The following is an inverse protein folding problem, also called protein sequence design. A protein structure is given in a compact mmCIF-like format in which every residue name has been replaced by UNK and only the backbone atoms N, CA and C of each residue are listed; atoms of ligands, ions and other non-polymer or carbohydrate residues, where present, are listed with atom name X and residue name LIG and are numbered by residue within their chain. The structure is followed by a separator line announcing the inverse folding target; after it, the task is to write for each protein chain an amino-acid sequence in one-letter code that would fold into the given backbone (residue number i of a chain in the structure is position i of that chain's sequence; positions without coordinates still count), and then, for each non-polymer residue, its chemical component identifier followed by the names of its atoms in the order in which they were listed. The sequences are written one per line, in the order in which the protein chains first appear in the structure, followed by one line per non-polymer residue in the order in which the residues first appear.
data_IF_582499100867
#
_entry.id   IF_582499100867
#
_cell.length_a   1.000
_cell.length_b   1.000
_cell.length_c   1.000
_cell.angle_alpha   90.00
_cell.angle_beta   90.00
_cell.angle_gamma   90.00
#
_symmetry.space_group_name_H-M   'P 1'
#
loop_
_entity.id
_entity.type
_entity.pdbx_description
1 polymer ?
#
# COMPACT_ATOMS: atom_id res chain seq x y z
N UNK A 1 -14.31 -13.91 -2.39
CA UNK A 1 -13.00 -12.72 -2.04
C UNK A 1 -13.03 -11.99 -2.61
N UNK A 2 -12.48 -11.88 -3.74
CA UNK A 2 -12.03 -11.18 -4.85
C UNK A 2 -13.13 -10.24 -5.18
N UNK A 3 -14.59 -10.40 -5.26
CA UNK A 3 -15.34 -9.29 -5.44
C UNK A 3 -15.62 -8.05 -4.29
N UNK A 4 -15.47 -8.81 -3.45
CA UNK A 4 -15.70 -8.68 -1.84
C UNK A 4 -14.33 -7.24 -1.96
N UNK A 5 -13.03 -7.54 -2.05
CA UNK A 5 -11.73 -6.42 -2.49
C UNK A 5 -12.18 -5.62 -3.33
N UNK A 6 -12.98 -5.65 -4.65
CA UNK A 6 -13.25 -5.08 -4.98
C UNK A 6 -15.04 -3.76 -4.89
N UNK A 7 -15.16 -4.75 -4.39
CA UNK A 7 -16.70 -3.33 -3.60
C UNK A 7 -15.97 -2.86 -2.81
N UNK A 8 -15.15 -3.33 -1.59
CA UNK A 8 -14.64 -2.56 -0.53
C UNK A 8 -13.68 -1.36 -0.75
N UNK A 9 -13.14 -2.06 -2.03
CA UNK A 9 -11.83 -0.96 -2.56
C UNK A 9 -12.56 0.37 -2.76
N UNK A 10 -13.69 0.50 -4.04
CA UNK A 10 -14.81 1.35 -5.07
C UNK A 10 -15.37 2.03 -3.17
N UNK A 11 -15.79 1.62 -2.30
CA UNK A 11 -16.51 2.40 -1.51
C UNK A 11 -15.80 3.04 -0.82
N UNK A 12 -14.14 2.44 -0.40
CA UNK A 12 -13.03 3.33 0.32
C UNK A 12 -12.91 4.46 -0.15
N UNK A 13 -12.03 4.14 -1.54
CA UNK A 13 -12.26 5.14 -2.99
C UNK A 13 -13.26 6.72 -2.57
N UNK A 14 -14.43 6.68 -2.98
CA UNK A 14 -15.96 7.15 -2.67
C UNK A 14 -15.71 7.95 -1.48
N UNK A 15 -15.57 7.30 -0.16
CA UNK A 15 -15.55 7.86 0.69
C UNK A 15 -14.23 8.73 1.43
N UNK A 16 -13.39 8.26 0.68
CA UNK A 16 -11.49 9.25 0.90
C UNK A 16 -12.22 10.24 0.22
N UNK A 17 -12.72 10.37 -1.08
CA UNK A 17 -12.61 11.42 -2.20
C UNK A 17 -14.21 12.16 -1.28
N UNK A 18 -15.13 11.58 -0.78
CA UNK A 18 -15.81 12.65 0.05
C UNK A 18 -15.29 13.29 1.33
N UNK A 19 -14.55 12.50 1.80
CA UNK A 19 -13.92 13.54 3.22
C UNK A 19 -12.75 14.52 2.48
N UNK A 20 -12.41 14.31 1.37
CA UNK A 20 -11.36 15.36 1.09
C UNK A 20 -12.34 16.67 0.56
N UNK A 21 -13.42 16.54 0.46
CA UNK A 21 -14.30 17.54 -0.30
C UNK A 21 -14.69 17.94 0.98
N UNK A 22 -14.84 17.47 2.26
CA UNK A 22 -15.05 18.08 3.73
C UNK A 22 -14.09 18.33 4.86
N UNK A 23 -13.24 18.55 3.90
CA UNK A 23 -11.62 18.99 4.79
C UNK A 23 -11.86 19.94 5.15
N UNK A 24 -12.27 21.31 5.17
CA UNK A 24 -12.30 22.44 5.29
C UNK A 24 -13.17 22.67 6.35
N UNK A 25 -13.59 21.50 6.81
CA UNK A 25 -15.25 21.64 8.12
C UNK A 25 -14.10 21.11 9.37
N UNK A 26 -12.97 20.62 9.19
CA UNK A 26 -12.17 19.77 10.28
C UNK A 26 -11.27 20.97 10.86
N UNK A 27 -11.99 21.20 12.20
CA UNK A 27 -10.95 22.55 13.32
C UNK A 27 -9.56 21.16 13.46
N UNK A 28 -8.86 20.69 13.24
CA UNK A 28 -7.48 20.77 13.42
C UNK A 28 -6.49 21.33 13.16
N UNK A 29 -5.22 21.40 14.32
CA UNK A 29 -3.96 21.50 14.27
C UNK A 29 -3.40 21.75 12.22
N UNK A 30 -2.59 22.08 12.34
CA UNK A 30 -2.47 22.82 10.85
C UNK A 30 -1.39 21.18 10.90
N UNK A 31 -0.50 20.44 11.60
CA UNK A 31 0.34 19.51 11.50
C UNK A 31 -0.91 18.36 11.58
N UNK A 32 -1.49 17.95 12.13
CA UNK A 32 -2.51 16.87 11.92
C UNK A 32 -3.00 16.69 10.77
N UNK A 33 -3.32 18.01 10.20
CA UNK A 33 -4.11 18.06 9.15
C UNK A 33 -3.14 17.88 7.93
N UNK A 34 -2.04 17.86 7.88
CA UNK A 34 -0.88 17.68 6.88
C UNK A 34 -0.51 16.22 7.41
N UNK A 35 -0.86 14.94 8.43
CA UNK A 35 -0.43 14.35 8.59
C UNK A 35 -1.14 13.70 7.93
N UNK A 36 -3.01 13.91 8.56
CA UNK A 36 -4.14 13.05 7.61
C UNK A 36 -4.27 12.93 6.41
N UNK A 37 -3.79 14.22 5.86
CA UNK A 37 -3.70 14.05 4.01
C UNK A 37 -2.53 13.16 3.79
N UNK A 38 -1.68 13.01 3.72
CA UNK A 38 -0.20 12.03 3.22
C UNK A 38 -1.14 10.33 3.84
N UNK A 39 -1.49 9.97 5.08
CA UNK A 39 -2.61 9.16 5.58
C UNK A 39 -3.63 9.12 4.46
N UNK A 40 -4.30 9.36 3.75
CA UNK A 40 -5.43 9.56 3.31
C UNK A 40 -4.87 9.29 1.95
N UNK A 41 -3.72 10.04 1.47
CA UNK A 41 -3.17 9.60 0.08
C UNK A 41 -2.44 8.09 -0.11
N UNK A 42 -1.78 7.81 1.00
CA UNK A 42 -1.47 6.02 0.93
C UNK A 42 -2.54 5.00 0.90
N UNK A 43 -3.80 5.64 1.77
CA UNK A 43 -4.64 4.67 1.69
C UNK A 43 -5.84 4.83 0.71
N UNK A 44 -5.45 5.79 -0.19
CA UNK A 44 -5.94 6.03 -1.50
C UNK A 44 -5.26 5.22 -2.96
N UNK A 45 -3.67 5.53 -2.40
CA UNK A 45 -3.16 4.61 -3.44
C UNK A 45 -3.43 3.00 -3.08
N UNK A 46 -3.59 2.41 -1.84
CA UNK A 46 -3.24 1.31 -1.58
C UNK A 46 -4.91 0.80 -2.29
N UNK A 47 -6.03 1.60 -2.12
CA UNK A 47 -7.32 1.28 -2.70
C UNK A 47 -7.16 1.10 -3.91
N UNK A 48 -6.86 2.03 -4.71
CA UNK A 48 -6.80 2.18 -6.18
C UNK A 48 -5.52 0.77 -6.49
N UNK A 49 -4.71 0.76 -5.80
CA UNK A 49 -3.52 -0.80 -6.48
C UNK A 49 -4.42 -1.64 -6.15
N UNK A 50 -5.26 -2.28 -4.84
CA UNK A 50 -5.89 -3.21 -5.05
C UNK A 50 -7.61 -3.36 -5.67
N UNK A 51 -7.63 -1.98 -6.32
CA UNK A 51 -8.76 -2.15 -7.23
C UNK A 51 -8.03 -2.41 -9.02
N UNK A 52 -7.45 -2.20 -9.35
CA UNK A 52 -6.28 -2.43 -10.75
C UNK A 52 -6.12 -3.75 -10.44
N UNK A 53 -5.20 -4.59 -9.01
CA UNK A 53 -4.96 -5.78 -9.10
C UNK A 53 -6.00 -7.02 -9.29
N UNK A 54 -7.04 -6.90 -8.81
CA UNK A 54 -8.39 -7.51 -8.63
C UNK A 54 -9.03 -7.43 -9.83
N UNK A 55 -9.34 -6.37 -10.29
CA UNK A 55 -9.85 -6.00 -11.93
C UNK A 55 -9.01 -6.79 -13.30
N UNK A 56 -8.09 -6.90 -12.88
CA UNK A 56 -7.06 -7.49 -13.78
C UNK A 56 -7.09 -9.02 -13.59
N UNK A 57 -7.22 -9.61 -12.27
CA UNK A 57 -7.22 -10.70 -12.00
C UNK A 57 -8.61 -11.63 -12.75
N UNK A 58 -9.52 -10.76 -12.70
CA UNK A 58 -10.84 -11.28 -13.18
C UNK A 58 -10.73 -11.13 -14.44
N UNK A 59 -10.35 -10.30 -15.31
CA UNK A 59 -10.13 -9.73 -16.52
C UNK A 59 -9.55 -10.93 -17.19
N UNK A 60 -8.52 -11.35 -16.62
CA UNK A 60 -7.35 -12.48 -16.78
C UNK A 60 -8.20 -13.88 -16.57
N UNK A 61 -8.97 -14.05 -15.98
CA UNK A 61 -9.55 -15.16 -15.57
C UNK A 61 -10.47 -15.37 -16.21
N UNK A 62 -11.75 -14.19 -16.63
CA UNK A 62 -12.14 -14.32 -17.96
C UNK A 62 -12.68 -15.05 -19.27
N UNK A 63 -10.77 -14.34 -19.56
CA UNK A 63 -10.26 -14.43 -20.99
C UNK A 63 -9.82 -15.50 -20.95
N UNK A 64 -9.06 -16.00 -20.06
CA UNK A 64 -8.01 -17.36 -20.71
C UNK A 64 -8.72 -18.18 -21.18
N UNK A 65 -8.01 -18.54 -22.00
CA UNK A 65 -8.51 -20.14 -23.25
C UNK A 65 -7.95 -21.56 -22.50
N UNK A 66 -5.97 -20.86 -22.61
CA UNK A 66 -5.49 -22.09 -21.61
C UNK A 66 -5.22 -21.71 -20.00
N UNK A 67 -4.72 -22.70 -19.28
CA UNK A 67 -3.76 -22.44 -18.15
C UNK A 67 -2.89 -21.27 -17.85
N UNK A 68 -1.92 -22.12 -19.59
CA UNK A 68 -0.91 -20.74 -19.63
C UNK A 68 -1.04 -19.43 -19.70
N UNK A 69 -2.12 -18.83 -19.59
CA UNK A 69 -2.84 -17.84 -20.11
C UNK A 69 -2.92 -16.92 -18.60
N UNK A 70 -2.68 -17.29 -17.70
CA UNK A 70 -2.59 -16.79 -16.17
C UNK A 70 -1.64 -16.97 -15.28
N UNK A 71 -0.31 -17.59 -16.71
CA UNK A 71 0.95 -17.13 -16.10
C UNK A 71 1.74 -16.13 -16.39
N UNK A 72 2.02 -14.95 -15.24
CA UNK A 72 2.19 -13.56 -15.12
C UNK A 72 3.59 -13.96 -14.70
N UNK A 73 4.60 -12.94 -15.31
CA UNK A 73 5.78 -12.37 -15.41
C UNK A 73 6.27 -11.75 -14.10
N UNK A 74 7.31 -12.14 -13.98
CA UNK A 74 8.64 -11.40 -12.67
C UNK A 74 8.33 -9.88 -12.96
N UNK A 75 8.29 -8.99 -13.92
CA UNK A 75 8.20 -7.78 -14.16
C UNK A 75 7.17 -7.45 -14.18
N UNK A 76 6.15 -8.32 -14.58
CA UNK A 76 4.19 -7.60 -13.89
C UNK A 76 4.08 -7.38 -12.23
N UNK A 77 4.51 -9.00 -12.11
CA UNK A 77 4.16 -9.10 -10.78
C UNK A 77 4.90 -7.86 -10.08
N UNK A 78 5.91 -7.47 -10.00
CA UNK A 78 6.61 -6.78 -8.99
C UNK A 78 6.44 -5.07 -8.89
N UNK A 79 6.02 -4.59 -9.77
CA UNK A 79 5.16 -3.23 -9.50
C UNK A 79 3.85 -3.78 -8.89
N UNK A 80 3.18 -4.32 -9.37
CA UNK A 80 1.96 -4.47 -8.46
C UNK A 80 2.32 -4.72 -7.38
N UNK A 81 2.88 -5.45 -7.03
CA UNK A 81 3.17 -5.66 -5.56
C UNK A 81 4.26 -4.69 -4.88
N UNK A 82 4.78 -3.76 -4.99
CA UNK A 82 5.91 -2.93 -4.37
C UNK A 82 4.89 -1.66 -4.46
N UNK A 83 3.96 -1.49 -5.27
CA UNK A 83 3.28 -0.13 -5.10
C UNK A 83 2.14 -0.47 -4.17
N UNK A 84 1.79 -1.19 -4.13
CA UNK A 84 0.68 -1.82 -2.94
C UNK A 84 1.32 -1.69 -1.44
N UNK A 85 2.77 -2.62 -1.71
CA UNK A 85 3.56 -2.65 -0.05
C UNK A 85 4.19 -0.79 0.42
N UNK A 86 4.70 -0.52 -0.57
CA UNK A 86 4.73 1.09 -0.72
C UNK A 86 3.56 1.50 0.15
N UNK A 87 2.49 1.73 -0.27
CA UNK A 87 1.41 2.22 0.30
C UNK A 87 0.94 1.81 1.47
N UNK A 88 0.73 0.56 2.00
CA UNK A 88 0.74 -0.37 2.99
C UNK A 88 1.23 0.61 4.12
N UNK A 89 3.01 0.41 3.99
CA UNK A 89 3.93 0.95 4.72
C UNK A 89 4.01 2.56 5.18
N UNK A 90 3.70 2.94 4.08
CA UNK A 90 3.44 4.51 4.24
C UNK A 90 1.85 4.39 5.34
N UNK A 91 0.77 3.75 4.61
CA UNK A 91 -0.12 3.98 5.88
C UNK A 91 -0.07 3.62 7.08
N UNK A 92 0.86 2.56 7.49
CA UNK A 92 1.01 2.55 8.86
C UNK A 92 2.34 3.76 9.78
N UNK A 93 3.28 3.62 8.74
CA UNK A 93 4.22 5.11 9.39
C UNK A 93 3.17 6.28 9.14
N UNK A 94 2.57 6.51 8.79
CA UNK A 94 1.91 7.55 9.01
C UNK A 94 0.86 8.05 10.41
N UNK A 95 0.72 6.49 10.42
CA UNK A 95 -0.39 6.06 11.46
C UNK A 95 0.58 6.42 12.78
N UNK A 96 1.93 5.77 12.98
CA UNK A 96 2.51 5.90 13.64
C UNK A 96 3.40 7.36 14.20
N UNK A 97 3.45 8.11 12.95
CA UNK A 97 3.75 9.77 12.84
C UNK A 97 2.44 10.69 13.47
N UNK A 98 1.10 10.39 13.08
CA UNK A 98 -0.09 11.03 13.88
C UNK A 98 0.07 10.77 15.09
N UNK A 99 0.39 9.09 16.16
CA UNK A 99 0.20 9.09 17.18
C UNK A 99 1.42 10.09 18.02
N UNK A 100 2.18 9.86 17.55
CA UNK A 100 3.75 10.60 17.88
C UNK A 100 3.77 11.99 18.24
N UNK A 101 2.81 13.05 17.00
CA UNK A 101 2.62 13.65 17.15
C UNK A 101 1.21 14.27 18.23
N UNK A 102 -0.07 13.27 18.68
CA UNK A 102 -0.59 13.61 19.56
C UNK A 102 0.27 13.03 20.90
N UNK A 103 0.93 12.39 20.73
CA UNK A 103 1.38 12.13 22.13
C UNK A 103 2.53 13.79 22.59
N UNK A 104 2.83 14.15 21.31
CA UNK A 104 3.95 15.87 22.12
C UNK A 104 2.59 16.43 22.06
N UNK A 105 1.76 16.44 21.48
CA UNK A 105 0.71 17.85 21.92
C UNK A 105 -0.29 17.28 23.34
N UNK A 106 -0.29 16.56 23.89
CA UNK A 106 -0.53 16.14 25.09
C UNK A 106 0.55 16.02 26.15
N UNK A 107 2.03 15.74 26.11
CA UNK A 107 2.80 16.16 26.70
C UNK A 107 3.15 18.05 27.25
N UNK A 108 3.05 18.43 26.16
CA UNK A 108 3.20 19.66 26.12
C UNK A 108 1.98 20.74 25.72
N UNK A 109 0.40 20.10 26.49
CA UNK A 109 -0.75 21.41 26.14
C UNK A 109 -0.57 22.34 26.21
N UNK A 110 0.39 23.03 27.42
CA UNK A 110 0.43 24.73 27.13
C UNK A 110 1.04 25.14 26.29
N UNK A 111 2.18 24.71 25.82
CA UNK A 111 2.89 25.49 24.51
C UNK A 111 2.63 24.55 23.41
N UNK A 112 1.54 23.69 23.40
CA UNK A 112 1.40 23.11 22.09
C UNK A 112 0.72 24.20 20.97
N UNK A 113 0.18 24.87 21.62
CA UNK A 113 -0.66 25.69 20.27
C UNK A 113 0.21 26.93 19.88
N UNK A 114 1.34 27.17 21.07
CA UNK A 114 2.28 28.17 20.05
C UNK A 114 3.70 27.59 19.92
N UNK A 115 3.66 26.30 19.96
CA UNK A 115 4.90 25.71 19.03
C UNK A 115 4.96 25.77 17.65
N UNK A 116 5.91 26.42 16.66
CA UNK A 116 5.90 26.71 15.36
C UNK A 116 5.70 26.04 14.56
N UNK A 117 5.17 26.28 13.17
CA UNK A 117 4.60 25.37 12.30
C UNK A 117 5.57 24.30 11.45
N UNK A 118 6.97 24.36 12.15
CA UNK A 118 7.76 23.22 11.61
C UNK A 118 7.76 22.26 12.04
N UNK A 119 7.08 21.43 13.48
CA UNK A 119 7.10 20.15 14.15
C UNK A 119 6.41 19.49 12.57
N UNK A 120 5.29 19.94 12.37
CA UNK A 120 4.20 19.11 11.25
C UNK A 120 5.24 18.44 10.02
N UNK A 121 6.22 19.42 9.37
CA UNK A 121 7.18 18.64 8.54
C UNK A 121 8.01 17.94 9.05
N UNK A 122 8.43 17.88 10.03
CA UNK A 122 9.75 16.99 10.27
C UNK A 122 8.93 15.40 10.53
N UNK A 123 7.55 15.21 11.33
CA UNK A 123 7.07 13.95 11.14
C UNK A 123 6.86 13.91 9.67
N UNK A 124 6.48 14.44 8.63
CA UNK A 124 5.99 14.25 7.36
C UNK A 124 7.57 13.42 6.80
N UNK A 125 8.66 13.87 6.80
CA UNK A 125 9.86 13.82 6.41
C UNK A 125 10.28 12.24 7.41
N UNK A 126 10.07 11.69 8.29
CA UNK A 126 10.45 10.75 9.25
C UNK A 126 9.59 9.50 8.07
N UNK A 127 8.62 9.69 8.24
CA UNK A 127 7.65 8.52 7.68
C UNK A 127 7.68 8.43 6.28
N UNK A 128 8.22 9.68 5.61
CA UNK A 128 8.49 9.28 4.11
C UNK A 128 9.80 8.22 3.60
N UNK A 129 10.76 8.87 5.07
CA UNK A 129 12.26 7.45 5.04
C UNK A 129 11.36 6.79 5.10
N UNK A 130 11.38 6.50 6.38
CA UNK A 130 10.56 5.00 6.63
C UNK A 130 10.15 4.52 5.68
N UNK A 131 9.10 4.91 4.79
CA UNK A 131 8.46 4.39 3.68
C UNK A 131 9.40 4.27 2.56
N UNK A 132 9.85 4.91 2.01
CA UNK A 132 10.36 4.65 1.35
C UNK A 132 12.15 3.47 1.51
N UNK A 133 12.55 3.38 2.45
CA UNK A 133 13.48 2.85 2.62
C UNK A 133 12.59 1.08 3.16
N UNK A 134 11.22 0.95 3.58
CA UNK A 134 10.67 -0.41 3.17
C UNK A 134 10.09 -0.90 1.99
N UNK A 135 10.13 -0.08 1.58
CA UNK A 135 9.65 -0.13 -0.16
C UNK A 135 10.90 -0.46 -0.93
N UNK A 136 11.92 0.19 -0.72
CA UNK A 136 13.71 -0.47 -1.02
C UNK A 136 13.97 -1.62 -0.42
N UNK A 137 13.19 -2.34 0.66
CA UNK A 137 13.88 -3.61 1.91
C UNK A 137 12.65 -4.43 0.87
N UNK A 138 11.58 -4.31 0.65
CA UNK A 138 10.57 -5.09 -0.39
C UNK A 138 11.23 -5.04 -1.75
N UNK A 139 11.64 -4.32 -2.43
CA UNK A 139 12.47 -4.75 -3.83
C UNK A 139 13.70 -4.80 -3.61
N UNK A 140 14.42 -4.98 -2.71
CA UNK A 140 15.68 -5.92 -2.91
C UNK A 140 15.09 -7.70 -2.09
N UNK A 141 14.88 -7.44 -1.68
CA UNK A 141 14.74 -8.93 -0.91
C UNK A 141 14.00 -9.71 -1.78
N UNK A 142 12.89 -9.70 -2.99
CA UNK A 142 12.15 -10.07 -3.36
C UNK A 142 12.84 -10.39 -4.78
N UNK A 143 12.38 -11.60 -5.44
CA UNK A 143 12.85 -12.65 -6.38
C UNK A 143 11.33 -13.26 -6.83
N UNK A 144 11.41 -12.99 -7.86
CA UNK A 144 10.24 -13.61 -8.38
C UNK A 144 10.46 -14.46 -9.69
N UNK A 145 9.99 -16.12 -9.43
CA UNK A 145 10.25 -17.10 -10.53
C UNK A 145 9.94 -16.57 -11.74
N UNK A 146 10.51 -16.78 -12.84
CA UNK A 146 10.29 -16.43 -14.32
C UNK A 146 8.91 -16.49 -14.88
N UNK A 147 8.10 -17.54 -14.01
CA UNK A 147 6.73 -17.58 -14.23
C UNK A 147 5.73 -17.73 -12.80
N UNK A 148 4.85 -17.16 -13.19
CA UNK A 148 3.44 -18.07 -11.50
C UNK A 148 2.14 -17.36 -12.01
N UNK A 149 1.51 -18.55 -11.31
CA UNK A 149 -0.14 -18.03 -11.66
C UNK A 149 -0.61 -16.92 -11.19
N UNK A 150 -0.60 -16.68 -9.73
CA UNK A 150 -0.50 -15.44 -9.32
C UNK A 150 0.84 -14.67 -8.76
N UNK A 151 0.91 -13.47 -8.42
CA UNK A 151 1.94 -12.67 -8.15
C UNK A 151 2.08 -13.17 -6.36
N UNK A 152 1.94 -14.03 -6.16
CA UNK A 152 1.98 -14.48 -4.31
C UNK A 152 3.62 -13.75 -4.25
N UNK A 153 3.68 -13.31 -2.75
CA UNK A 153 5.14 -13.16 -2.67
C UNK A 153 5.79 -14.97 -2.01
N UNK A 154 6.25 -15.07 -3.45
CA UNK A 154 7.10 -16.38 -3.59
C UNK A 154 8.24 -16.52 -2.92
N UNK A 155 8.65 -16.71 -1.90
CA UNK A 155 10.35 -16.88 -1.45
C UNK A 155 11.81 -15.61 -1.61
N UNK A 156 11.92 -15.34 -0.39
CA UNK A 156 13.32 -14.88 -0.82
C UNK A 156 14.12 -15.58 -1.97
N UNK A 157 14.80 -14.22 -2.56
CA UNK A 157 15.91 -14.85 -3.13
C UNK A 157 16.56 -16.14 -2.85
N UNK A 158 16.97 -17.18 -3.54
CA UNK A 158 17.94 -18.17 -3.01
C UNK A 158 16.99 -19.62 -2.80
N UNK A 159 15.60 -19.69 -2.69
CA UNK A 159 15.26 -20.60 -2.39
C UNK A 159 14.53 -20.90 -4.23
N UNK A 160 15.34 -21.49 -4.94
CA UNK A 160 15.19 -22.47 -6.51
C UNK A 160 14.56 -23.14 -6.84
N UNK A 161 13.68 -23.29 -7.62
CA UNK A 161 12.47 -24.46 -8.27
C UNK A 161 11.64 -25.04 -7.28
N UNK A 162 10.94 -24.67 -6.87
CA UNK A 162 9.47 -25.51 -7.05
C UNK A 162 9.01 -25.90 -8.67
N UNK A 163 9.67 -27.01 -9.00
CA UNK A 163 9.62 -27.34 -10.50
C UNK A 163 8.14 -27.64 -10.78
N UNK A 164 7.28 -26.72 -10.91
CA UNK A 164 5.80 -27.16 -11.01
C UNK A 164 5.29 -28.04 -12.36
N UNK A 165 6.07 -27.85 -12.99
CA UNK A 165 6.08 -28.46 -14.52
C UNK A 165 6.46 -30.01 -13.96
N UNK A 166 6.52 -30.09 -13.37
CA UNK A 166 7.01 -31.72 -12.88
C UNK A 166 5.05 -32.82 -11.98
N UNK A 167 4.48 -31.56 -11.91
CA UNK A 167 3.52 -32.21 -11.29
C UNK A 167 2.18 -32.45 -12.02
N UNK A 168 2.35 -32.24 -13.42
CA UNK A 168 1.18 -32.24 -14.68
C UNK A 168 1.98 -33.67 -15.82
N UNK A 169 2.60 -34.35 -15.23
CA UNK A 169 3.39 -35.47 -15.65
C UNK A 169 2.30 -36.77 -15.06
N UNK A 170 1.90 -36.29 -13.78
CA UNK A 170 1.25 -37.69 -12.91
C UNK A 170 -0.26 -37.84 -12.37
N UNK A 171 -1.18 -36.92 -13.46
CA UNK A 171 -2.10 -37.15 -13.06
C UNK A 171 -2.74 -37.75 -14.66
#
# INVERSE_FOLDING_TARGET
LIICRILTSSVSIILLCCMECYRNKFPAHKSMKMLMNWHGLWTFILCVSTLIDNSITVHTHWTASNASDILLTSEQCLPRRLIGAIALYGSVASMMAMALERRAASAHLATYDSTGRWHGPIYVVLHLIFTLGSGWMVWASYGYPSKTPHCTIVTPRGITELNIINVQYYI
#
